data_IF_129418291259
#
_entry.id   IF_129418291259
#
_cell.length_a   1.000
_cell.length_b   1.000
_cell.length_c   1.000
_cell.angle_alpha   90.00
_cell.angle_beta   90.00
_cell.angle_gamma   90.00
#
_symmetry.space_group_name_H-M   'P 1'
#
loop_
_entity.id
_entity.type
_entity.pdbx_description
1 polymer ?
#
# COMPACT_ATOMS: atom_id res chain seq x y z
N UNK A 1 35.90 -1.61 -18.88
CA UNK A 1 36.25 -1.08 -17.40
C UNK A 1 34.99 -1.07 -16.60
N UNK A 2 35.06 -1.78 -15.72
CA UNK A 2 33.62 -2.18 -14.90
C UNK A 2 34.12 -1.54 -13.63
N UNK A 3 33.16 -0.49 -13.83
CA UNK A 3 32.76 0.56 -12.34
C UNK A 3 32.35 -0.81 -11.11
N UNK A 4 32.83 -0.87 -10.32
CA UNK A 4 32.57 -1.65 -9.21
C UNK A 4 31.57 -0.89 -8.55
N UNK A 5 29.94 -1.44 -8.49
CA UNK A 5 29.05 -0.78 -7.71
C UNK A 5 29.37 -0.90 -6.30
N UNK A 6 29.78 -0.38 -5.55
CA UNK A 6 29.99 -0.08 -3.89
C UNK A 6 28.98 -0.32 -3.66
N UNK A 7 28.38 -1.38 -2.67
CA UNK A 7 27.05 -1.51 -2.32
C UNK A 7 27.05 -0.66 -1.26
N UNK A 8 25.79 0.57 -1.40
CA UNK A 8 25.97 1.78 -0.82
C UNK A 8 24.95 1.16 0.55
N UNK A 9 25.99 2.20 1.40
CA UNK A 9 25.34 2.33 3.20
C UNK A 9 24.17 1.70 3.51
N UNK A 10 23.94 0.85 4.07
CA UNK A 10 22.88 -0.43 4.85
C UNK A 10 22.27 0.95 5.77
N UNK A 11 21.25 1.36 5.20
CA UNK A 11 20.44 2.51 6.58
C UNK A 11 18.92 1.85 6.49
N UNK A 12 19.84 1.19 8.09
CA UNK A 12 18.65 0.30 8.82
C UNK A 12 17.94 1.40 9.53
N UNK A 13 16.47 1.13 9.05
CA UNK A 13 15.47 2.38 10.05
C UNK A 13 15.16 1.65 11.16
N UNK A 14 14.58 1.89 12.44
CA UNK A 14 13.52 1.14 13.42
C UNK A 14 12.13 1.24 12.34
N UNK A 15 11.18 0.64 13.13
CA UNK A 15 9.93 0.59 12.38
C UNK A 15 9.21 1.67 13.03
N UNK A 16 9.23 2.27 14.31
CA UNK A 16 8.97 3.62 14.62
C UNK A 16 9.87 4.62 13.52
N UNK A 17 11.28 4.97 13.52
CA UNK A 17 11.46 5.94 12.61
C UNK A 17 10.83 5.87 11.45
N UNK A 18 10.51 4.36 10.50
CA UNK A 18 10.02 3.91 9.21
C UNK A 18 8.46 4.42 9.09
N UNK A 19 7.70 4.13 10.24
CA UNK A 19 6.14 5.31 10.42
C UNK A 19 6.48 6.35 10.79
N UNK A 20 7.26 6.85 11.27
CA UNK A 20 7.23 8.32 11.04
C UNK A 20 7.87 9.03 9.95
N UNK A 21 8.69 8.39 9.44
CA UNK A 21 8.46 8.60 8.13
C UNK A 21 7.36 9.17 6.81
N UNK A 22 7.04 7.30 7.12
CA UNK A 22 5.79 7.30 5.57
C UNK A 22 4.39 8.23 6.65
N UNK A 23 4.60 8.21 8.13
CA UNK A 23 2.93 8.98 8.06
C UNK A 23 2.51 10.16 8.15
N UNK A 24 3.47 10.96 7.15
CA UNK A 24 2.79 12.13 7.05
C UNK A 24 2.66 12.54 5.48
N UNK A 25 1.62 13.09 5.46
CA UNK A 25 0.86 12.90 3.92
C UNK A 25 1.23 13.38 3.04
N UNK A 26 2.11 14.87 2.83
CA UNK A 26 3.02 15.12 1.72
C UNK A 26 4.00 13.79 1.61
N UNK A 27 4.78 12.93 2.44
CA UNK A 27 5.78 12.10 1.62
C UNK A 27 4.87 10.83 1.37
N UNK A 28 3.75 10.26 1.92
CA UNK A 28 2.95 9.70 1.21
C UNK A 28 2.18 9.83 -0.23
N UNK A 29 1.90 11.01 -0.51
CA UNK A 29 1.99 11.64 -1.92
C UNK A 29 3.04 11.29 -2.97
N UNK A 30 4.31 12.09 -2.63
CA UNK A 30 5.45 12.18 -2.87
C UNK A 30 6.03 10.72 -3.34
N UNK A 31 5.73 9.32 -2.57
CA UNK A 31 5.92 8.21 -3.08
C UNK A 31 4.79 7.48 -3.52
N UNK A 32 3.91 7.93 -3.31
CA UNK A 32 2.43 7.39 -4.45
C UNK A 32 2.84 7.87 -5.71
N UNK A 33 3.30 9.30 -6.04
CA UNK A 33 3.54 9.75 -7.46
C UNK A 33 4.39 8.72 -7.83
N UNK A 34 5.68 8.91 -7.33
CA UNK A 34 6.79 8.09 -7.68
C UNK A 34 6.44 6.74 -8.09
N UNK A 35 5.20 6.06 -7.41
CA UNK A 35 5.39 4.54 -7.36
C UNK A 35 4.30 4.45 -8.98
N UNK A 36 3.50 5.51 -9.06
CA UNK A 36 2.36 5.42 -10.61
C UNK A 36 3.40 5.60 -11.42
N UNK A 37 4.49 6.15 -11.69
CA UNK A 37 5.50 6.40 -12.61
C UNK A 37 6.17 5.58 -13.25
N UNK A 38 5.99 5.14 -14.60
CA UNK A 38 6.74 4.35 -15.10
C UNK A 38 8.25 4.96 -15.51
N UNK A 39 8.22 5.96 -15.40
CA UNK A 39 10.03 6.48 -15.20
C UNK A 39 10.39 6.84 -13.94
N UNK A 40 11.74 7.46 -14.11
CA UNK A 40 12.13 8.35 -12.77
C UNK A 40 11.46 9.53 -13.09
N UNK A 41 11.16 10.29 -11.92
CA UNK A 41 10.63 11.68 -12.04
C UNK A 41 12.08 12.89 -12.02
N UNK A 42 11.95 13.49 -12.85
CA UNK A 42 12.62 14.90 -12.48
C UNK A 42 12.44 15.90 -11.26
N UNK A 43 13.04 16.64 -10.24
CA UNK A 43 12.55 17.60 -9.00
C UNK A 43 11.08 18.34 -9.82
N UNK A 44 11.33 18.62 -10.83
CA UNK A 44 10.29 19.96 -11.05
C UNK A 44 9.41 19.04 -11.23
N UNK A 45 9.00 18.20 -12.27
CA UNK A 45 8.12 17.07 -13.06
C UNK A 45 7.13 16.65 -11.71
N UNK A 46 8.22 16.19 -10.54
CA UNK A 46 7.29 15.56 -9.51
C UNK A 46 6.54 16.44 -8.59
N UNK A 47 7.42 18.08 -8.28
CA UNK A 47 6.80 18.79 -7.83
C UNK A 47 5.44 19.26 -8.23
N UNK A 48 5.22 19.56 -9.81
CA UNK A 48 4.40 19.49 -10.17
C UNK A 48 3.13 18.67 -10.22
N UNK A 49 3.75 17.65 -10.01
CA UNK A 49 2.85 16.77 -10.05
C UNK A 49 1.82 16.31 -8.88
N UNK A 50 2.50 16.85 -8.19
CA UNK A 50 1.69 16.63 -6.65
C UNK A 50 1.30 17.89 -6.04
N UNK A 51 1.19 19.52 -7.52
CA UNK A 51 0.29 20.32 -6.82
C UNK A 51 0.80 20.92 -5.33
N UNK A 52 1.69 21.18 -4.60
CA UNK A 52 2.31 21.53 -3.64
C UNK A 52 2.79 23.51 -3.70
N UNK A 53 2.44 23.96 -2.84
CA UNK A 53 2.58 25.61 -2.83
C UNK A 53 3.93 25.78 -2.25
N UNK A 54 4.97 25.11 -1.70
CA UNK A 54 5.73 25.26 -0.90
C UNK A 54 6.99 24.73 -0.95
N UNK A 55 8.02 25.02 -1.83
CA UNK A 55 9.33 24.65 -2.45
C UNK A 55 9.85 24.09 -1.59
N UNK A 56 10.29 24.82 -0.13
CA UNK A 56 11.01 24.68 0.60
C UNK A 56 10.74 23.27 1.49
N UNK A 57 9.30 23.15 2.13
CA UNK A 57 8.92 22.32 2.72
C UNK A 57 8.73 20.86 1.59
N UNK A 58 8.57 20.85 0.63
CA UNK A 58 8.73 19.70 -0.40
C UNK A 58 9.66 19.10 -0.69
N UNK A 59 11.14 20.19 -0.36
CA UNK A 59 12.56 19.48 -0.54
C UNK A 59 12.80 18.80 0.83
N UNK A 60 12.41 18.93 1.83
CA UNK A 60 12.57 18.54 3.29
C UNK A 60 11.60 16.84 3.11
N UNK A 61 10.36 17.44 2.68
CA UNK A 61 9.93 15.76 2.46
C UNK A 61 10.32 14.61 1.85
N UNK A 62 10.91 15.13 0.77
CA UNK A 62 11.49 14.22 -0.11
C UNK A 62 12.90 13.91 -0.03
N UNK A 63 13.77 14.82 0.79
CA UNK A 63 15.18 14.03 1.40
C UNK A 63 14.61 13.10 2.67
N UNK A 64 13.92 13.31 3.22
CA UNK A 64 13.37 12.48 4.73
C UNK A 64 13.41 10.70 3.21
N UNK A 65 12.44 10.79 2.35
CA UNK A 65 12.06 9.78 1.76
C UNK A 65 13.66 9.22 1.27
N UNK A 66 14.56 10.06 0.59
CA UNK A 66 15.83 9.27 -0.07
C UNK A 66 16.39 8.80 0.47
N UNK A 67 17.15 7.74 -0.06
CA UNK A 67 18.05 6.80 0.79
C UNK A 67 17.32 5.33 0.88
N UNK A 68 15.92 5.30 1.58
CA UNK A 68 15.41 3.97 2.16
C UNK A 68 14.14 4.23 1.50
N UNK A 69 13.49 5.02 1.12
CA UNK A 69 12.06 4.62 0.06
C UNK A 69 12.40 4.98 -1.21
N UNK A 70 12.90 6.03 -1.39
CA UNK A 70 13.23 6.54 -2.77
C UNK A 70 15.00 6.36 -3.07
N UNK A 71 15.38 6.19 -4.11
CA UNK A 71 16.55 6.44 -5.16
C UNK A 71 16.16 7.80 -5.71
N UNK A 72 17.56 8.51 -5.79
CA UNK A 72 17.96 9.44 -6.69
C UNK A 72 19.12 8.70 -7.40
N UNK A 73 18.25 8.94 -8.90
CA UNK A 73 19.60 8.65 -10.02
C UNK A 73 20.24 9.79 -11.00
N UNK A 74 20.52 9.58 -11.90
CA UNK A 74 20.78 10.92 -13.19
C UNK A 74 19.46 11.23 -13.82
N UNK A 75 18.44 10.43 -13.75
CA UNK A 75 17.30 10.91 -14.56
C UNK A 75 16.31 11.09 -13.54
N UNK A 76 16.16 11.00 -12.69
CA UNK A 76 15.61 11.90 -11.54
C UNK A 76 15.34 10.96 -10.12
N UNK A 77 14.14 10.94 -9.58
CA UNK A 77 13.68 10.17 -8.26
C UNK A 77 12.85 8.92 -8.74
N UNK A 78 13.01 7.83 -8.05
CA UNK A 78 12.21 6.78 -8.24
C UNK A 78 12.17 5.74 -6.93
N UNK A 79 11.00 5.22 -7.11
CA UNK A 79 10.64 4.62 -5.44
C UNK A 79 11.69 3.12 -5.78
N UNK A 80 12.32 2.84 -4.22
CA UNK A 80 12.90 2.06 -3.88
C UNK A 80 11.56 0.64 -4.04
N UNK A 81 12.04 -0.43 -3.60
CA UNK A 81 11.24 -1.55 -3.43
C UNK A 81 10.73 -1.29 -2.54
N UNK A 82 10.91 -1.20 -1.14
CA UNK A 82 10.20 -0.85 0.17
C UNK A 82 9.55 0.21 0.28
N UNK A 83 9.66 1.57 -0.55
CA UNK A 83 8.56 2.45 -1.09
C UNK A 83 7.46 1.89 -1.86
N UNK A 84 7.98 1.23 -2.75
CA UNK A 84 6.34 0.61 -3.52
C UNK A 84 5.49 -0.07 -2.84
N UNK A 85 6.34 -0.83 -1.81
CA UNK A 85 5.38 -2.27 -0.75
C UNK A 85 4.52 -1.23 0.04
N UNK A 86 5.21 -0.06 0.69
CA UNK A 86 4.26 1.49 1.31
C UNK A 86 2.79 1.48 0.78
N UNK A 87 3.55 2.05 -0.59
CA UNK A 87 2.40 2.24 -1.21
C UNK A 87 1.29 1.17 -1.75
N UNK A 88 1.65 0.14 -1.89
CA UNK A 88 0.77 -0.79 -1.88
C UNK A 88 0.31 -1.38 -1.02
N UNK A 89 0.68 -1.25 0.39
CA UNK A 89 -0.08 -1.54 1.21
C UNK A 89 -1.34 -0.62 1.96
N UNK A 90 -0.71 0.57 1.93
CA UNK A 90 -1.97 1.82 1.92
C UNK A 90 -2.70 1.78 1.06
N UNK A 91 -2.40 2.38 -0.01
CA UNK A 91 -3.77 2.35 -1.21
C UNK A 91 -4.17 1.45 -1.93
N UNK A 92 -3.93 -0.02 -1.33
CA UNK A 92 -4.98 -1.43 -1.37
C UNK A 92 -5.69 -1.35 -1.01
N UNK A 93 -5.97 -0.34 0.18
CA UNK A 93 -7.31 -0.56 1.61
C UNK A 93 -6.93 -1.36 2.58
N UNK A 94 -6.22 -1.83 2.65
CA UNK A 94 -5.41 -3.16 3.50
C UNK A 94 -5.25 -2.64 5.08
N UNK A 95 -4.67 -1.64 4.85
CA UNK A 95 -4.62 -0.72 6.19
C UNK A 95 -5.72 0.33 6.15
N UNK A 96 -6.11 0.93 5.56
CA UNK A 96 -7.39 2.10 5.66
C UNK A 96 -8.74 1.44 5.52
N UNK A 97 -9.02 0.59 4.81
CA UNK A 97 -10.50 -0.05 4.90
C UNK A 97 -11.03 -0.51 5.65
N UNK A 98 -12.06 -0.98 6.00
CA UNK A 98 -12.75 -1.52 7.06
C UNK A 98 -14.19 -1.92 6.31
N UNK A 99 -14.02 -3.16 5.68
CA UNK A 99 -15.51 -2.94 4.36
C UNK A 99 -16.38 -3.50 5.42
N UNK A 100 -17.56 -3.68 5.23
CA UNK A 100 -18.72 -4.61 5.48
C UNK A 100 -19.24 -4.69 4.38
N UNK A 101 -19.76 -6.13 4.04
CA UNK A 101 -20.70 -6.65 2.96
C UNK A 101 -22.06 -7.23 3.87
N UNK A 102 -23.16 -6.69 3.69
CA UNK A 102 -24.38 -7.10 4.26
C UNK A 102 -24.35 -8.59 3.67
N UNK A 103 -25.25 -9.78 3.87
CA UNK A 103 -25.31 -10.82 4.14
C UNK A 103 -25.83 -10.85 2.22
N UNK A 104 -25.07 -11.42 1.04
CA UNK A 104 -25.72 -10.95 -0.13
C UNK A 104 -25.51 -12.35 -0.75
N UNK A 105 -25.78 -12.90 -1.74
CA UNK A 105 -25.92 -14.04 -2.92
C UNK A 105 -24.62 -14.01 -3.38
N UNK A 106 -24.19 -15.14 -3.41
CA UNK A 106 -23.08 -15.85 -4.39
C UNK A 106 -22.96 -17.01 -5.00
N UNK A 107 -22.46 -16.59 -5.98
CA UNK A 107 -22.50 -18.08 -6.74
C UNK A 107 -21.82 -19.49 -6.51
N UNK A 108 -22.21 -20.08 -4.91
CA UNK A 108 -21.23 -20.96 -4.05
C UNK A 108 -22.39 -21.25 -3.84
N UNK A 109 -22.30 -23.19 -4.13
CA UNK A 109 -22.98 -24.29 -3.54
C UNK A 109 -23.00 -24.86 -1.98
N UNK A 110 -23.72 -24.81 -1.09
CA UNK A 110 -23.42 -25.28 0.41
C UNK A 110 -22.73 -26.56 0.03
N UNK A 111 -21.65 -26.99 0.61
CA UNK A 111 -20.94 -28.42 0.54
C UNK A 111 -21.95 -29.53 1.74
N UNK A 112 -22.52 -29.01 2.72
CA UNK A 112 -23.26 -30.08 2.69
C UNK A 112 -24.59 -30.65 2.21
N UNK A 113 -25.51 -29.69 1.30
CA UNK A 113 -26.55 -30.26 1.11
C UNK A 113 -26.65 -29.50 -0.25
N UNK A 114 -25.83 -28.84 -1.16
CA UNK A 114 -25.64 -27.91 -2.73
C UNK A 114 -26.57 -27.14 -2.99
N UNK A 115 -27.62 -26.46 -1.74
CA UNK A 115 -28.29 -25.56 -1.96
C UNK A 115 -27.40 -24.14 -2.13
N UNK A 116 -27.85 -23.19 -2.42
CA UNK A 116 -27.29 -21.55 -2.70
C UNK A 116 -27.07 -20.93 -1.38
N UNK A 117 -25.58 -20.32 -1.28
CA UNK A 117 -25.20 -19.85 -0.35
C UNK A 117 -24.96 -18.21 -0.03
N UNK A 118 -25.04 -17.45 0.63
CA UNK A 118 -24.65 -16.13 1.47
C UNK A 118 -23.37 -15.77 1.67
N UNK A 119 -22.96 -14.95 1.41
CA UNK A 119 -21.84 -14.15 1.88
C UNK A 119 -21.71 -13.01 2.97
N UNK A 120 -21.11 -12.56 4.01
CA UNK A 120 -21.22 -11.90 4.39
C UNK A 120 -19.79 -11.43 4.87
N UNK A 121 -19.20 -10.00 4.74
CA UNK A 121 -17.66 -10.08 5.49
C UNK A 121 -17.58 -8.54 6.45
N UNK A 122 -17.64 -9.14 7.38
CA UNK A 122 -17.60 -8.04 8.60
C UNK A 122 -16.05 -8.83 9.74
N UNK A 123 -15.61 -7.73 10.14
CA UNK A 123 -14.36 -8.19 11.37
C UNK A 123 -13.35 -8.72 10.76
N UNK A 124 -13.61 -8.28 9.53
CA UNK A 124 -12.26 -9.08 8.96
C UNK A 124 -12.17 -10.23 8.44
N UNK A 125 -13.65 -10.92 8.22
CA UNK A 125 -13.76 -12.43 8.34
C UNK A 125 -15.05 -12.80 7.39
N UNK A 126 -14.42 -13.58 5.87
CA UNK A 126 -15.85 -13.48 4.97
C UNK A 126 -16.22 -15.23 6.04
N UNK A 127 -17.66 -14.89 6.06
CA UNK A 127 -18.46 -16.05 6.46
C UNK A 127 -19.63 -16.44 5.22
N UNK A 128 -19.47 -17.37 5.11
CA UNK A 128 -20.52 -17.99 4.16
C UNK A 128 -21.99 -18.68 5.13
N UNK A 129 -22.94 -18.55 4.28
CA UNK A 129 -24.22 -19.23 4.73
C UNK A 129 -24.53 -20.17 3.70
N UNK A 130 -25.32 -21.13 4.61
CA UNK A 130 -26.74 -22.01 3.51
C UNK A 130 -27.91 -20.92 3.39
N UNK A 131 -28.65 -21.22 2.87
CA UNK A 131 -29.92 -20.63 2.98
C UNK A 131 -31.05 -21.88 3.31
N UNK A 132 -30.75 -23.20 3.30
CA UNK A 132 -31.42 -24.21 3.97
C UNK A 132 -31.39 -24.90 5.04
N UNK A 133 -29.68 -24.83 5.33
CA UNK A 133 -29.56 -25.83 6.47
C UNK A 133 -28.38 -25.10 7.12
N UNK A 134 -28.19 -25.81 8.29
CA UNK A 134 -27.02 -24.76 9.38
C UNK A 134 -26.07 -24.88 8.97
N UNK A 135 -25.37 -25.52 7.71
CA UNK A 135 -24.17 -25.13 7.01
C UNK A 135 -23.50 -23.84 6.99
N UNK A 136 -22.35 -23.46 7.44
CA UNK A 136 -21.62 -22.71 7.25
C UNK A 136 -20.14 -23.14 7.30
N UNK A 137 -19.48 -21.77 6.85
CA UNK A 137 -17.45 -21.92 6.56
C UNK A 137 -17.47 -20.37 6.48
N UNK A 138 -16.59 -20.31 7.73
CA UNK A 138 -15.98 -19.08 8.31
C UNK A 138 -16.37 -19.10 9.58
N UNK A 139 -15.13 -19.32 10.52
CA UNK A 139 -15.16 -19.33 12.00
C UNK A 139 -15.31 -17.72 12.29
N UNK A 140 -16.24 -16.96 12.54
CA UNK A 140 -15.71 -16.42 13.74
C UNK A 140 -15.85 -16.50 15.08
N UNK A 141 -14.78 -17.86 15.56
CA UNK A 141 -14.60 -17.43 16.95
C UNK A 141 -14.65 -16.47 17.67
N UNK A 142 -15.28 -17.08 19.23
CA UNK A 142 -15.37 -16.14 20.04
C UNK A 142 -14.38 -15.10 20.82
#
# INVERSE_FOLDING_TARGET
MTGEIEPGESTTLSAAEAFDIVGDETRLLILKTLAEANEPLAYSELFDRIEYDDSSNFTYHLEKLVGHFVRKTEEGYAPRLTGRRVVEAIFSGVVTDTPVVERTDVDMACMYCGSQTEMAYYDEVAVIYCRECEGRIGNRGP
#
